data_IF_895157540424
#
_entry.id   IF_895157540424
#
_cell.length_a   1.000
_cell.length_b   1.000
_cell.length_c   1.000
_cell.angle_alpha   90.00
_cell.angle_beta   90.00
_cell.angle_gamma   90.00
#
_symmetry.space_group_name_H-M   'P 1'
#
loop_
_entity.id
_entity.type
_entity.pdbx_description
1 polymer ?
#
# COMPACT_ATOMS: atom_id res chain seq x y z
N UNK A 1 -4.73 13.71 -46.94
CA UNK A 1 -5.51 13.19 -45.60
C UNK A 1 -4.43 13.48 -44.55
N UNK A 2 -5.39 14.22 -43.84
CA UNK A 2 -4.02 14.88 -42.65
C UNK A 2 -4.14 14.18 -41.28
N UNK A 3 -3.04 13.11 -41.37
CA UNK A 3 -2.66 12.25 -40.30
C UNK A 3 -2.60 12.74 -39.01
N UNK A 4 -3.76 12.26 -38.09
CA UNK A 4 -3.93 12.85 -36.66
C UNK A 4 -2.48 12.94 -35.57
N UNK A 5 -1.56 13.36 -35.62
CA UNK A 5 -0.89 13.42 -34.41
C UNK A 5 -1.57 12.31 -33.23
N UNK A 6 -0.61 11.60 -32.67
CA UNK A 6 -1.72 10.69 -31.77
C UNK A 6 -1.56 12.25 -30.74
N UNK A 7 -2.45 12.39 -29.90
CA UNK A 7 -2.74 13.32 -28.83
C UNK A 7 -2.00 12.49 -27.31
N UNK A 8 -1.18 13.14 -27.03
CA UNK A 8 -0.04 12.07 -26.19
C UNK A 8 -0.52 12.86 -25.04
N UNK A 9 -1.05 13.44 -25.08
CA UNK A 9 -1.68 13.82 -23.29
C UNK A 9 -2.98 12.78 -23.04
N UNK A 10 -3.61 12.42 -23.63
CA UNK A 10 -4.42 10.89 -24.07
C UNK A 10 -4.22 9.92 -23.46
N UNK A 11 -2.59 9.81 -24.20
CA UNK A 11 -1.56 8.60 -23.75
C UNK A 11 -1.25 8.33 -22.15
N UNK A 12 -0.80 9.70 -21.83
CA UNK A 12 -0.24 9.73 -20.80
C UNK A 12 -1.45 10.02 -19.24
N UNK A 13 -2.71 10.17 -19.84
CA UNK A 13 -3.47 9.79 -18.77
C UNK A 13 -3.74 7.97 -18.69
N UNK A 14 -4.03 7.36 -19.83
CA UNK A 14 -4.12 6.47 -19.97
C UNK A 14 -3.46 5.55 -19.53
N UNK A 15 -1.86 6.10 -19.37
CA UNK A 15 -0.70 5.57 -18.60
C UNK A 15 -1.00 5.61 -16.65
N UNK A 16 -1.10 6.50 -16.62
CA UNK A 16 -2.02 6.97 -14.73
C UNK A 16 -3.11 6.06 -14.51
N UNK A 17 -3.56 5.85 -15.37
CA UNK A 17 -4.81 4.74 -15.04
C UNK A 17 -4.30 3.67 -14.72
N UNK A 18 -3.54 3.07 -14.86
CA UNK A 18 -2.76 2.04 -14.77
C UNK A 18 -2.20 1.58 -13.69
N UNK A 19 -1.27 2.81 -12.70
CA UNK A 19 -1.29 2.54 -10.94
C UNK A 19 -2.21 2.19 -10.65
N UNK A 20 -3.56 1.78 -10.63
CA UNK A 20 -4.07 1.71 -9.63
C UNK A 20 -3.42 1.55 -7.91
N UNK A 21 -3.02 1.98 -7.42
CA UNK A 21 -2.84 1.92 -6.06
C UNK A 21 -3.49 0.82 -5.39
N UNK A 22 -2.52 -0.76 -5.08
CA UNK A 22 -3.07 -1.93 -4.70
C UNK A 22 -3.77 -1.52 -3.64
N UNK A 23 -5.38 -1.91 -3.69
CA UNK A 23 -6.07 -1.80 -2.46
C UNK A 23 -6.24 -2.68 -1.49
N UNK A 24 -4.84 -2.81 -0.94
CA UNK A 24 -4.14 -3.74 0.14
C UNK A 24 -4.33 -3.30 1.53
N UNK A 25 -4.56 -3.30 2.70
CA UNK A 25 -5.45 -4.63 2.96
C UNK A 25 -6.42 -4.06 2.37
N UNK A 26 -7.57 -5.45 1.78
CA UNK A 26 -8.81 -5.10 2.11
C UNK A 26 -9.66 -4.60 3.16
N UNK A 27 -10.18 -3.23 3.20
CA UNK A 27 -10.65 -2.89 4.38
C UNK A 27 -12.10 -3.75 4.43
N UNK A 28 -12.70 -4.15 3.60
CA UNK A 28 -14.24 -4.89 3.61
C UNK A 28 -13.61 -5.66 4.65
N UNK A 29 -12.55 -6.72 4.70
CA UNK A 29 -12.20 -7.29 5.73
C UNK A 29 -12.52 -6.84 6.78
N UNK A 30 -12.18 -5.77 7.34
CA UNK A 30 -12.06 -4.71 8.52
C UNK A 30 -12.97 -4.33 9.05
N UNK A 31 -13.93 -4.41 8.27
CA UNK A 31 -15.35 -4.08 8.15
C UNK A 31 -16.19 -5.51 9.23
N UNK A 32 -16.06 -6.29 8.50
CA UNK A 32 -16.57 -7.52 8.80
C UNK A 32 -16.49 -8.23 10.14
N UNK A 33 -14.75 -7.83 10.60
CA UNK A 33 -14.34 -7.98 11.75
C UNK A 33 -14.71 -7.43 12.66
N UNK A 34 -15.26 -6.06 12.84
CA UNK A 34 -16.09 -5.05 13.08
C UNK A 34 -17.42 -5.50 13.86
N UNK A 35 -18.13 -6.05 12.51
CA UNK A 35 -19.26 -6.71 13.01
C UNK A 35 -19.29 -7.83 13.55
N UNK A 36 -18.73 -8.83 13.28
CA UNK A 36 -18.17 -9.64 14.64
C UNK A 36 -18.07 -9.64 15.67
N UNK A 37 -17.33 -8.59 16.51
CA UNK A 37 -16.93 -7.75 17.81
C UNK A 37 -17.93 -7.17 18.41
N UNK A 38 -19.06 -6.48 17.74
CA UNK A 38 -19.92 -5.44 17.94
C UNK A 38 -21.33 -6.40 19.01
N UNK A 39 -21.19 -6.39 20.01
CA UNK A 39 -22.52 -6.81 21.19
C UNK A 39 -23.76 -7.26 20.52
N UNK A 40 -24.26 -6.28 19.69
CA UNK A 40 -25.55 -5.82 19.53
C UNK A 40 -25.99 -5.85 18.43
N UNK A 41 -25.47 -6.52 17.45
CA UNK A 41 -25.39 -7.07 15.87
C UNK A 41 -26.11 -8.74 16.25
N UNK A 42 -27.47 -8.40 15.68
CA UNK A 42 -27.79 -10.15 15.59
C UNK A 42 -26.60 -11.59 15.06
N UNK A 43 -27.38 -12.48 15.71
CA UNK A 43 -26.40 -13.65 15.37
C UNK A 43 -26.35 -13.84 14.20
N UNK A 44 -27.14 -13.98 13.14
CA UNK A 44 -27.38 -14.15 11.83
C UNK A 44 -26.83 -13.28 11.44
N UNK A 45 -26.73 -11.94 11.05
CA UNK A 45 -25.47 -11.30 11.11
C UNK A 45 -24.22 -11.42 10.90
N UNK A 46 -23.99 -12.00 12.12
CA UNK A 46 -22.56 -12.35 12.72
C UNK A 46 -21.98 -13.46 12.13
N UNK A 47 -22.87 -14.52 11.89
CA UNK A 47 -22.82 -15.74 11.46
C UNK A 47 -22.06 -15.52 9.93
N UNK A 48 -23.22 -14.83 8.87
CA UNK A 48 -23.07 -14.70 7.66
C UNK A 48 -21.99 -13.83 7.67
N UNK A 49 -21.18 -12.64 8.56
CA UNK A 49 -19.87 -12.12 8.53
C UNK A 49 -18.98 -12.95 8.18
N UNK A 50 -19.00 -13.82 9.73
CA UNK A 50 -17.97 -14.80 9.83
C UNK A 50 -17.65 -15.80 8.91
N UNK A 51 -18.71 -16.25 8.07
CA UNK A 51 -18.29 -17.06 6.71
C UNK A 51 -17.68 -16.35 5.58
N UNK A 52 -18.43 -15.10 5.53
CA UNK A 52 -17.31 -14.10 4.73
C UNK A 52 -16.06 -13.93 4.51
N UNK A 53 -15.99 -14.00 6.02
CA UNK A 53 -14.57 -13.04 6.62
C UNK A 53 -13.54 -14.22 6.43
N UNK A 54 -14.28 -15.93 6.54
CA UNK A 54 -13.48 -17.00 6.51
C UNK A 54 -12.91 -17.22 4.46
N UNK A 55 -14.03 -16.79 3.87
CA UNK A 55 -13.56 -17.02 2.20
C UNK A 55 -12.26 -16.06 1.66
N UNK A 56 -12.57 -14.79 2.47
CA UNK A 56 -11.74 -13.61 2.16
C UNK A 56 -10.57 -13.99 2.61
N UNK A 57 -10.24 -14.21 4.24
CA UNK A 57 -8.93 -15.09 4.65
C UNK A 57 -8.47 -15.90 4.15
N UNK A 58 -8.96 -17.15 3.28
CA UNK A 58 -8.06 -18.47 2.45
C UNK A 58 -8.22 -17.50 0.88
N UNK A 59 -8.93 -16.96 0.66
CA UNK A 59 -8.47 -15.94 -1.07
C UNK A 59 -6.99 -15.43 -1.13
N UNK A 60 -7.52 -14.95 0.38
CA UNK A 60 -6.22 -13.35 0.78
C UNK A 60 -5.11 -14.46 1.11
N UNK A 61 -5.15 -15.34 1.37
CA UNK A 61 -3.56 -15.85 1.74
C UNK A 61 -3.74 -16.03 3.63
N UNK A 62 -4.35 -15.23 4.54
CA UNK A 62 -4.26 -14.30 5.73
C UNK A 62 -3.96 -15.03 6.75
N UNK A 63 -3.04 -15.73 6.78
CA UNK A 63 -2.74 -16.80 8.19
C UNK A 63 -2.68 -16.00 9.57
N UNK A 64 -1.17 -15.10 9.33
CA UNK A 64 -1.23 -13.89 10.78
C UNK A 64 -2.56 -13.63 10.99
N UNK A 65 -3.43 -12.70 10.13
CA UNK A 65 -4.87 -12.25 10.67
C UNK A 65 -5.98 -13.41 10.97
N UNK A 66 -5.95 -14.31 10.80
CA UNK A 66 -6.74 -15.74 11.33
C UNK A 66 -6.56 -15.79 12.33
N UNK A 67 -4.96 -15.99 12.62
CA UNK A 67 -4.86 -16.12 14.25
C UNK A 67 -5.15 -15.10 14.84
N UNK A 68 -5.02 -14.05 14.84
CA UNK A 68 -5.23 -13.04 15.53
C UNK A 68 -7.05 -12.41 15.35
N UNK A 69 -7.64 -13.25 14.69
CA UNK A 69 -9.28 -12.48 14.82
C UNK A 69 -9.69 -13.70 16.00
N UNK A 70 -9.73 -15.35 15.25
CA UNK A 70 -9.85 -15.67 16.05
C UNK A 70 -9.52 -15.80 18.04
N UNK A 71 -8.08 -15.23 17.90
CA UNK A 71 -8.52 -14.79 19.42
C UNK A 71 -8.97 -13.91 20.05
N UNK A 72 -9.25 -12.62 18.93
CA UNK A 72 -10.16 -11.31 19.69
C UNK A 72 -11.31 -11.68 19.73
N UNK A 73 -12.19 -13.04 18.78
CA UNK A 73 -13.51 -12.85 18.59
C UNK A 73 -13.29 -14.31 19.77
N UNK A 74 -12.90 -15.21 20.35
CA UNK A 74 -12.68 -16.17 21.08
C UNK A 74 -13.23 -17.04 20.66
N UNK A 75 -13.36 -17.38 19.12
CA UNK A 75 -13.63 -19.12 18.64
C UNK A 75 -12.20 -19.34 18.15
N UNK A 76 -12.54 -20.81 18.55
CA UNK A 76 -11.90 -21.69 18.11
C UNK A 76 -11.31 -21.82 16.73
N UNK A 77 -9.98 -21.91 17.17
CA UNK A 77 -8.99 -21.72 15.66
C UNK A 77 -9.14 -22.76 14.74
N UNK A 78 -9.40 -23.14 13.76
CA UNK A 78 -9.19 -24.57 12.69
C UNK A 78 -7.80 -24.33 12.58
N UNK A 79 -7.04 -25.33 13.11
CA UNK A 79 -5.15 -25.63 13.07
C UNK A 79 -5.05 -26.19 11.79
N UNK A 80 -5.91 -26.82 10.70
CA UNK A 80 -5.46 -27.17 9.60
C UNK A 80 -5.70 -26.28 8.80
N UNK A 81 -6.44 -25.37 8.70
CA UNK A 81 -6.69 -23.80 8.14
C UNK A 81 -5.66 -23.79 8.26
N UNK A 82 -5.67 -23.31 9.31
CA UNK A 82 -3.94 -22.04 9.90
C UNK A 82 -2.70 -22.71 9.37
N UNK A 83 -2.17 -24.01 9.60
CA UNK A 83 -1.28 -24.29 8.90
C UNK A 83 -1.21 -24.60 7.22
N UNK A 84 -2.52 -24.79 6.50
CA UNK A 84 -2.16 -24.22 5.65
C UNK A 84 -1.93 -23.28 5.11
N UNK A 85 -2.47 -21.68 5.64
CA UNK A 85 -2.25 -20.59 5.08
C UNK A 85 -0.71 -20.79 5.93
N UNK A 86 -0.35 -21.28 6.74
CA UNK A 86 0.93 -20.72 7.31
C UNK A 86 2.45 -21.06 6.24
N UNK A 87 1.82 -22.45 5.82
CA UNK A 87 3.07 -23.02 4.85
C UNK A 87 3.03 -22.19 3.79
N UNK A 88 1.63 -21.90 3.21
CA UNK A 88 1.85 -21.09 1.83
C UNK A 88 2.48 -19.55 2.21
N UNK A 89 2.26 -18.74 3.35
CA UNK A 89 2.98 -17.74 3.39
C UNK A 89 4.81 -17.91 3.69
N UNK A 90 4.83 -18.81 4.35
CA UNK A 90 6.47 -19.21 4.43
C UNK A 90 7.11 -19.52 3.42
N UNK A 91 6.23 -20.48 1.88
CA UNK A 91 6.91 -20.50 0.99
C UNK A 91 6.99 -19.28 0.10
N UNK A 92 6.12 -18.74 0.15
CA UNK A 92 5.82 -17.22 -0.79
C UNK A 92 7.07 -16.07 0.03
N UNK A 93 7.03 -15.90 1.45
CA UNK A 93 8.34 -15.31 1.41
C UNK A 93 9.45 -15.90 1.24
N UNK A 94 9.63 -16.29 1.35
CA UNK A 94 10.99 -17.22 0.60
C UNK A 94 11.47 -17.16 -0.68
N UNK A 95 10.70 -17.36 -1.15
CA UNK A 95 10.58 -16.86 -2.96
C UNK A 95 10.85 -14.94 -3.24
N UNK A 96 9.82 -14.37 -2.54
CA UNK A 96 10.18 -13.01 -2.33
C UNK A 96 11.71 -12.37 -1.76
N UNK A 97 12.15 -13.52 -0.72
CA UNK A 97 13.25 -12.89 -0.09
C UNK A 97 14.66 -13.31 -0.71
N UNK A 98 14.92 -14.81 -1.65
CA UNK A 98 15.14 -15.26 -2.73
C UNK A 98 15.46 -13.87 -3.75
N UNK A 99 13.97 -13.45 -4.32
CA UNK A 99 14.05 -12.35 -5.42
C UNK A 99 14.87 -10.69 -4.76
N UNK A 100 14.83 -10.44 -3.24
CA UNK A 100 15.50 -9.32 -3.18
C UNK A 100 16.91 -9.67 -2.81
N UNK A 101 17.25 -10.77 -2.47
CA UNK A 101 18.92 -11.42 -2.21
C UNK A 101 19.61 -11.05 -3.62
N UNK A 102 18.74 -11.82 -4.98
CA UNK A 102 19.41 -12.11 -6.24
C UNK A 102 19.30 -10.29 -7.04
N UNK A 103 18.01 -9.37 -6.81
CA UNK A 103 17.97 -8.04 -7.03
C UNK A 103 19.50 -6.90 -6.39
N UNK A 104 19.57 -7.14 -4.94
CA UNK A 104 20.71 -6.86 -4.44
C UNK A 104 21.99 -7.24 -4.97
N UNK A 105 22.28 -8.17 -5.51
CA UNK A 105 23.67 -8.74 -6.13
C UNK A 105 23.79 -8.51 -7.44
N UNK A 106 22.67 -8.85 -8.25
CA UNK A 106 22.97 -8.41 -9.88
C UNK A 106 22.20 -7.67 -10.36
N UNK A 107 20.89 -7.32 -9.96
CA UNK A 107 20.25 -6.38 -10.44
C UNK A 107 20.55 -4.26 -10.07
N UNK A 108 19.60 -3.72 -10.61
CA UNK A 108 20.03 -2.27 -10.24
C UNK A 108 18.94 -1.70 -9.39
N UNK A 109 19.53 -0.33 -8.90
CA UNK A 109 18.27 -0.15 -7.94
C UNK A 109 16.69 0.09 -7.93
N UNK A 110 16.16 0.09 -8.84
CA UNK A 110 14.54 0.24 -9.40
C UNK A 110 14.37 -1.44 -9.45
N UNK A 111 15.04 -2.36 -9.15
CA UNK A 111 14.64 -3.83 -9.39
C UNK A 111 14.59 -4.25 -8.14
N UNK A 112 15.78 -3.61 -6.77
CA UNK A 112 15.80 -3.76 -5.57
C UNK A 112 14.75 -3.30 -4.88
N UNK A 113 14.35 -1.94 -5.14
CA UNK A 113 13.15 -1.05 -4.52
C UNK A 113 11.75 -1.78 -4.95
N UNK A 114 11.50 -2.46 -6.04
CA UNK A 114 10.10 -3.54 -6.48
C UNK A 114 10.64 -4.52 -6.00
N UNK A 115 11.38 -5.68 -5.73
CA UNK A 115 11.21 -6.42 -4.78
C UNK A 115 11.16 -6.36 -3.59
N UNK A 116 11.68 -5.01 -2.52
CA UNK A 116 11.19 -4.55 -1.22
C UNK A 116 10.08 -4.51 -1.22
N UNK A 117 9.29 -3.58 -2.22
CA UNK A 117 7.71 -3.32 -2.88
C UNK A 117 6.88 -4.27 -2.34
N UNK A 118 7.21 -5.26 -3.28
CA UNK A 118 6.42 -6.93 -3.41
C UNK A 118 6.52 -7.62 -2.02
N UNK A 119 7.51 -7.05 -1.73
CA UNK A 119 7.28 -8.03 0.05
C UNK A 119 6.75 -7.23 1.15
N UNK A 120 6.85 -6.19 1.31
CA UNK A 120 5.73 -5.09 2.19
C UNK A 120 4.85 -5.19 1.47
N UNK A 121 4.24 -5.35 0.22
CA UNK A 121 2.26 -5.83 0.00
C UNK A 121 2.67 -6.89 0.15
N UNK A 122 2.81 -7.98 -0.12
CA UNK A 122 2.64 -9.36 0.57
C UNK A 122 1.83 -9.29 2.28
N UNK A 123 3.22 -8.78 3.22
CA UNK A 123 3.05 -8.78 4.09
C UNK A 123 1.24 -8.09 4.37
N UNK A 124 1.67 -6.68 4.02
CA UNK A 124 0.14 -5.91 4.17
C UNK A 124 -1.31 -6.92 3.62
N UNK A 125 -1.04 -7.64 3.00
CA UNK A 125 -2.60 -8.81 2.04
C UNK A 125 -2.49 -9.56 3.18
N UNK A 126 -1.33 -10.59 4.01
CA UNK A 126 -1.90 -11.23 5.00
C UNK A 126 -2.53 -10.71 5.87
N UNK A 127 -2.10 -9.69 6.18
CA UNK A 127 -2.08 -8.75 7.71
C UNK A 127 -1.47 -9.12 8.69
N UNK A 128 0.10 -9.25 8.17
CA UNK A 128 1.23 -8.95 9.26
C UNK A 128 1.53 -7.77 9.79
N UNK A 129 1.01 -7.54 9.93
CA UNK A 129 1.17 -5.55 10.83
C UNK A 129 2.36 -5.53 11.08
N UNK A 130 3.26 -6.01 11.74
CA UNK A 130 4.67 -5.42 12.25
C UNK A 130 5.37 -5.94 11.65
N UNK A 131 5.30 -6.49 10.58
CA UNK A 131 6.40 -7.50 9.48
C UNK A 131 6.04 -6.30 8.46
N UNK A 132 4.19 -6.16 8.14
CA UNK A 132 4.39 -4.56 6.94
C UNK A 132 5.05 -3.24 7.36
N UNK A 133 5.15 -3.03 8.53
CA UNK A 133 5.63 -1.96 9.03
C UNK A 133 7.22 -2.03 8.47
N UNK A 134 7.73 -2.72 9.61
CA UNK A 134 9.39 -3.32 9.04
C UNK A 134 9.77 -3.10 7.93
N UNK A 135 9.12 -3.57 6.97
CA UNK A 135 9.15 -4.16 5.36
C UNK A 135 9.21 -2.61 4.47
N UNK A 136 7.15 -1.84 4.88
CA UNK A 136 7.67 -0.82 4.51
C UNK A 136 8.43 0.08 4.37
N UNK A 137 9.14 0.37 5.73
CA UNK A 137 10.02 1.16 6.37
C UNK A 137 11.29 0.92 5.77
N UNK A 138 11.81 -0.45 5.23
CA UNK A 138 13.28 -0.51 4.09
C UNK A 138 12.64 -0.25 2.96
N UNK A 139 11.39 -0.42 2.28
CA UNK A 139 11.24 0.06 1.10
C UNK A 139 11.70 1.93 0.85
N UNK A 140 10.95 2.10 1.32
CA UNK A 140 11.00 3.87 1.70
C UNK A 140 12.23 4.41 1.76
N UNK A 141 13.51 3.73 2.39
CA UNK A 141 14.98 3.95 2.68
C UNK A 141 15.53 3.55 1.11
N UNK A 142 14.88 2.47 0.31
CA UNK A 142 15.26 2.12 -1.05
C UNK A 142 14.94 3.12 -1.59
N UNK A 143 13.78 4.02 -1.37
CA UNK A 143 13.03 4.59 -2.27
C UNK A 143 13.72 6.14 -2.51
N UNK A 144 13.82 6.70 -3.96
CA UNK A 144 14.24 8.07 -3.89
C UNK A 144 13.24 9.10 -4.16
N UNK A 145 12.12 8.77 -4.93
CA UNK A 145 11.48 9.36 -5.72
C UNK A 145 9.98 9.74 -4.80
N UNK A 146 9.94 10.95 -4.50
CA UNK A 146 9.07 11.62 -3.50
C UNK A 146 7.34 11.14 -3.44
N UNK A 147 7.16 11.23 -5.08
CA UNK A 147 5.72 10.46 -5.20
C UNK A 147 5.64 9.17 -4.66
N UNK A 148 6.82 8.05 -5.15
CA UNK A 148 6.53 6.86 -4.42
C UNK A 148 6.66 6.66 -2.75
N UNK A 149 7.19 7.66 -2.27
CA UNK A 149 7.68 7.56 -0.96
C UNK A 149 5.98 8.36 -0.29
N UNK A 150 5.13 8.93 -0.93
CA UNK A 150 3.76 9.19 -0.85
C UNK A 150 2.98 8.10 -0.48
N UNK A 151 3.05 7.07 -1.62
CA UNK A 151 2.09 5.85 -2.07
C UNK A 151 2.89 4.82 -1.02
N UNK A 152 4.02 4.89 -0.31
CA UNK A 152 4.53 3.86 0.71
C UNK A 152 3.61 4.20 1.94
N UNK A 153 3.51 5.77 2.19
CA UNK A 153 2.78 5.92 2.86
C UNK A 153 1.27 5.82 3.49
N UNK A 154 0.68 5.86 2.20
CA UNK A 154 -0.50 5.63 1.83
C UNK A 154 -0.96 4.13 2.35
N UNK A 155 -0.19 3.43 1.96
CA UNK A 155 -0.41 2.06 2.36
C UNK A 155 -0.25 1.56 3.97
N UNK A 156 0.60 2.39 4.38
CA UNK A 156 1.02 2.54 6.27
C UNK A 156 -0.33 3.24 6.52
N UNK A 157 -0.90 3.98 5.68
CA UNK A 157 -2.27 4.65 6.53
C UNK A 157 -3.44 3.68 6.25
N UNK A 158 -3.69 2.86 5.22
CA UNK A 158 -4.27 2.32 4.86
C UNK A 158 -4.32 0.97 5.95
N UNK A 159 -2.95 0.28 5.99
CA UNK A 159 -2.93 -0.53 7.49
C UNK A 159 -3.35 -0.29 8.69
N UNK A 160 -3.03 0.83 8.83
CA UNK A 160 -3.61 1.85 10.17
C UNK A 160 -5.07 1.23 10.34
N UNK A 161 -5.60 2.37 9.19
CA UNK A 161 -7.28 2.20 9.15
C UNK A 161 -7.28 0.52 9.36
N UNK A 162 -7.29 -0.79 8.78
CA UNK A 162 -7.35 -1.96 8.33
C UNK A 162 -7.35 -2.38 10.27
N UNK A 163 -6.24 -1.90 10.93
CA UNK A 163 -6.05 -2.36 12.17
C UNK A 163 -6.48 -1.57 13.59
N UNK A 164 -7.43 -0.61 12.74
CA UNK A 164 -7.57 0.55 14.02
C UNK A 164 -6.55 1.13 14.75
N UNK A 165 -5.57 1.15 14.21
CA UNK A 165 -4.33 1.82 14.74
C UNK A 165 -4.41 3.20 15.02
N UNK A 166 -4.88 4.41 15.62
CA UNK A 166 -4.42 5.63 15.57
C UNK A 166 -3.19 6.48 15.53
N UNK A 167 -2.27 5.24 16.57
CA UNK A 167 -1.11 6.52 16.38
C UNK A 167 -0.56 6.26 15.00
N UNK A 168 -0.12 4.68 14.57
CA UNK A 168 0.26 4.61 13.33
C UNK A 168 -0.73 5.64 11.79
N UNK A 169 -2.11 5.66 12.33
CA UNK A 169 -2.27 6.44 10.91
C UNK A 169 -2.14 7.57 11.12
N UNK A 170 -1.81 8.23 12.59
CA UNK A 170 -1.66 10.13 12.50
C UNK A 170 -0.42 9.76 12.18
N UNK A 171 0.47 9.67 12.53
CA UNK A 171 2.06 9.52 12.42
C UNK A 171 2.60 9.39 10.56
N UNK A 172 1.86 8.66 10.27
CA UNK A 172 1.64 8.47 8.75
C UNK A 172 0.84 9.79 7.95
N UNK A 173 -0.21 10.17 8.23
CA UNK A 173 -0.99 11.60 8.04
C UNK A 173 0.30 12.62 8.31
N UNK A 174 1.03 12.82 9.44
CA UNK A 174 1.68 13.76 9.52
C UNK A 174 3.04 13.83 8.43
N UNK A 175 3.43 12.41 8.19
CA UNK A 175 4.49 12.42 7.03
C UNK A 175 4.13 12.67 5.30
N UNK A 176 2.55 12.13 5.21
CA UNK A 176 2.27 12.56 4.13
C UNK A 176 2.04 14.00 3.62
N UNK A 177 1.67 14.88 5.14
CA UNK A 177 1.48 16.34 4.84
C UNK A 177 2.60 17.04 4.46
N UNK A 178 4.12 16.35 5.30
CA UNK A 178 5.13 17.23 4.88
C UNK A 178 5.67 16.65 3.19
N UNK A 179 5.64 15.16 3.46
CA UNK A 179 6.26 15.27 1.88
C UNK A 179 5.53 16.00 0.94
N UNK A 180 3.84 16.27 0.86
CA UNK A 180 3.34 17.15 -0.26
C UNK A 180 3.55 18.37 -0.07
N UNK A 181 3.86 18.71 0.83
CA UNK A 181 4.63 20.59 1.20
C UNK A 181 5.96 20.23 0.69
N UNK A 182 6.59 19.58 0.32
CA UNK A 182 7.92 19.33 0.46
C UNK A 182 7.92 19.68 -1.92
N UNK A 183 6.63 18.93 -2.32
CA UNK A 183 6.25 18.78 -3.69
C UNK A 183 5.85 20.24 -4.34
N UNK A 184 5.07 20.67 -3.57
CA UNK A 184 4.22 21.86 -3.56
C UNK A 184 5.92 23.00 -3.70
N UNK A 185 6.41 23.06 -2.66
CA UNK A 185 7.82 23.96 -3.03
C UNK A 185 8.63 23.60 -3.96
N UNK A 186 8.57 22.30 -4.78
CA UNK A 186 9.45 22.19 -5.72
C UNK A 186 8.54 22.37 -7.06
N UNK A 187 7.29 22.17 -7.31
CA UNK A 187 6.55 23.07 -7.90
C UNK A 187 6.54 24.74 -8.26
N UNK A 188 6.49 25.18 -7.25
CA UNK A 188 6.70 26.48 -7.05
C UNK A 188 8.01 27.58 -7.41
N UNK A 189 9.04 26.40 -7.16
CA UNK A 189 10.54 26.77 -7.04
C UNK A 189 10.68 26.66 -9.26
N UNK A 190 10.05 25.34 -9.43
CA UNK A 190 10.19 25.48 -11.08
C UNK A 190 9.37 26.54 -11.58
N UNK A 191 8.27 26.45 -11.26
CA UNK A 191 7.28 28.00 -11.89
C UNK A 191 8.20 29.23 -11.56
N UNK A 192 8.90 29.38 -10.72
CA UNK A 192 9.56 30.95 -10.71
C UNK A 192 10.57 30.94 -11.73
N UNK A 193 11.42 29.51 -11.61
CA UNK A 193 12.59 29.44 -12.48
C UNK A 193 12.05 29.73 -14.12
N UNK A 194 10.90 28.89 -14.79
CA UNK A 194 10.35 29.00 -15.75
C UNK A 194 9.86 30.65 -16.26
N UNK A 195 9.54 31.24 -15.46
CA UNK A 195 8.24 32.55 -15.26
C UNK A 195 9.68 33.30 -15.58
N UNK A 196 10.36 33.25 -16.26
CA UNK A 196 11.04 34.88 -16.88
C UNK A 196 10.65 34.50 -18.78
N UNK A 197 9.73 35.41 -19.23
CA UNK A 197 9.99 36.23 -20.36
C UNK A 197 9.81 37.64 -20.10
N UNK A 198 10.99 38.19 -21.04
CA UNK A 198 11.27 39.80 -21.24
C UNK A 198 10.95 40.82 -20.20
N UNK A 199 12.47 41.41 -19.80
CA UNK A 199 12.10 42.98 -19.10
C UNK A 199 11.89 43.24 -20.30
N UNK A 200 10.64 44.38 -20.29
CA UNK A 200 10.39 45.26 -21.17
C UNK A 200 11.84 46.60 -21.52
N UNK A 201 12.33 46.32 -23.24
CA UNK A 201 12.78 47.50 -23.49
C UNK A 201 11.75 48.54 -23.16
N UNK A 202 11.46 49.68 -22.87
CA UNK A 202 10.90 50.59 -22.70
C UNK A 202 11.41 51.09 -24.39
N UNK A 203 10.29 51.39 -25.09
CA UNK A 203 10.65 52.34 -26.03
C UNK A 203 11.12 53.69 -26.02
N UNK A 204 12.22 53.61 -25.77
CA UNK A 204 12.44 55.55 -25.90
C UNK A 204 13.71 55.72 -26.65
N UNK A 205 12.97 56.21 -27.94
CA UNK A 205 13.29 57.19 -28.56
C UNK A 205 12.73 57.19 -29.87
#
# INVERSE_FOLDING_TARGET
MIEKAPDTTKQLIDDVEKEVISKIPNLDIAQLRFLLSHPDIDSKVKKDSWEKLIELIKENEMGPYYKLVCTDIGTTMNESLFTDLKEANEKRLKEINDEIADAEQNLGESEVRQAYLRKSEYLCKIGDKDAAVASFRQTYEKTVGIGYRIDLIFNLIRLGLFFLDHQLINANIAKAKNLMEQVLAVFTKFKFLAGHPYSRQSSTT
#
